data_IF_621537437135
#
_entry.id   IF_621537437135
#
_cell.length_a   1.000
_cell.length_b   1.000
_cell.length_c   1.000
_cell.angle_alpha   90.00
_cell.angle_beta   90.00
_cell.angle_gamma   90.00
#
_symmetry.space_group_name_H-M   'P 1'
#
loop_
_entity.id
_entity.type
_entity.pdbx_description
1 polymer ?
#
# COMPACT_ATOMS: atom_id res chain seq x y z
N UNK A 1 -1.40 -12.92 -8.81
CA UNK A 1 -0.09 -13.27 -8.83
C UNK A 1 0.12 -12.48 -7.12
N UNK A 2 1.12 -12.40 -6.41
CA UNK A 2 1.42 -11.84 -5.46
C UNK A 2 2.73 -11.10 -5.77
N UNK A 3 2.87 -9.83 -5.28
CA UNK A 3 3.77 -8.40 -5.32
C UNK A 3 4.22 -8.13 -4.08
N UNK A 4 5.29 -8.07 -3.69
CA UNK A 4 5.93 -7.20 -2.47
C UNK A 4 6.14 -6.20 -2.93
N UNK A 5 5.83 -4.76 -2.12
CA UNK A 5 6.26 -3.66 -2.51
C UNK A 5 7.19 -3.24 -1.85
N UNK A 6 8.08 -2.72 -2.29
CA UNK A 6 9.55 -2.42 -1.79
C UNK A 6 8.97 -1.00 -0.98
N UNK A 7 9.41 -1.34 0.26
CA UNK A 7 9.70 0.08 1.04
C UNK A 7 10.58 0.42 1.19
N UNK A 8 10.74 1.81 2.14
CA UNK A 8 11.87 1.85 3.37
C UNK A 8 11.15 2.07 4.67
N UNK A 9 12.12 1.91 5.98
CA UNK A 9 11.60 2.31 7.18
C UNK A 9 11.61 3.34 7.04
N UNK A 10 11.16 4.52 6.54
CA UNK A 10 11.41 6.34 6.83
C UNK A 10 10.28 6.71 6.76
N UNK A 11 9.80 7.74 7.66
CA UNK A 11 8.18 8.40 8.13
C UNK A 11 7.90 8.81 6.73
N UNK A 12 8.09 9.09 5.94
CA UNK A 12 7.91 10.00 4.49
C UNK A 12 8.54 9.37 3.33
N UNK A 13 8.06 8.92 2.43
CA UNK A 13 7.94 8.21 1.46
C UNK A 13 7.61 8.41 0.25
N UNK A 14 7.52 8.49 -0.92
CA UNK A 14 7.13 8.64 -2.32
C UNK A 14 7.94 7.71 -3.66
N UNK A 15 7.54 6.94 -4.45
CA UNK A 15 8.30 6.40 -4.96
C UNK A 15 7.02 5.50 -6.22
N UNK A 16 7.13 4.95 -7.11
CA UNK A 16 6.62 4.35 -8.06
C UNK A 16 6.71 3.07 -8.43
N UNK A 17 5.91 2.11 -8.49
CA UNK A 17 5.51 0.63 -8.70
C UNK A 17 4.91 0.27 -10.04
N UNK A 18 5.44 -0.15 -11.03
CA UNK A 18 4.81 -1.41 -12.04
C UNK A 18 3.77 -2.39 -11.54
N UNK A 19 2.34 -1.84 -11.53
CA UNK A 19 1.54 -3.36 -10.98
C UNK A 19 0.48 -2.95 -12.20
N UNK A 20 0.22 -4.85 -12.48
CA UNK A 20 -0.90 -4.83 -13.88
C UNK A 20 -0.93 -4.22 -15.22
N UNK A 21 0.39 -3.76 -15.41
CA UNK A 21 1.07 -3.16 -16.69
C UNK A 21 1.19 -1.86 -16.52
N UNK A 22 0.87 -0.92 -15.39
CA UNK A 22 0.32 0.26 -15.48
C UNK A 22 1.64 0.67 -14.56
N UNK A 23 1.63 1.90 -13.96
CA UNK A 23 2.54 2.82 -13.54
C UNK A 23 1.95 3.45 -12.04
N UNK A 24 2.16 2.59 -11.20
CA UNK A 24 1.20 3.68 -9.57
C UNK A 24 2.10 4.38 -9.14
N UNK A 25 2.11 5.57 -8.62
CA UNK A 25 2.85 6.58 -7.88
C UNK A 25 2.43 6.22 -6.41
N UNK A 26 3.46 5.69 -5.27
CA UNK A 26 2.39 5.55 -3.65
C UNK A 26 3.18 7.27 -3.21
N UNK A 27 2.38 7.30 -2.34
CA UNK A 27 2.81 8.80 -1.33
C UNK A 27 2.39 7.93 -0.06
N UNK A 28 3.16 7.65 0.89
CA UNK A 28 3.18 6.83 2.57
C UNK A 28 4.03 7.40 3.64
N UNK A 29 3.40 7.68 4.28
CA UNK A 29 3.30 8.88 4.93
C UNK A 29 2.63 8.14 6.77
N UNK A 30 3.96 8.75 7.68
CA UNK A 30 2.97 8.38 9.26
C UNK A 30 2.89 9.45 9.57
N UNK A 31 1.36 9.66 10.35
CA UNK A 31 1.05 10.61 11.02
C UNK A 31 0.98 10.40 12.36
N UNK A 32 0.40 11.46 13.46
CA UNK A 32 0.41 10.68 15.11
C UNK A 32 -0.97 10.05 14.54
N UNK A 33 -1.71 9.86 14.10
CA UNK A 33 -3.31 8.74 14.38
C UNK A 33 -2.41 7.90 13.39
N UNK A 34 -1.43 7.12 12.48
CA UNK A 34 -1.35 6.19 11.79
C UNK A 34 -0.34 6.38 10.61
N UNK A 35 -0.36 5.20 9.90
CA UNK A 35 0.31 5.52 8.31
C UNK A 35 -0.51 5.77 7.36
N UNK A 36 -0.32 6.32 6.76
CA UNK A 36 -1.67 6.65 5.69
C UNK A 36 -0.98 6.26 4.00
N UNK A 37 -1.30 6.34 3.08
CA UNK A 37 -1.05 5.87 1.92
C UNK A 37 -2.30 6.82 0.96
N UNK A 38 -1.27 7.59 -0.11
CA UNK A 38 -1.90 7.89 -1.01
C UNK A 38 -2.04 6.92 -2.48
N UNK A 39 -2.39 6.86 -3.72
CA UNK A 39 -2.17 5.70 -4.77
C UNK A 39 -2.78 6.92 -5.96
N UNK A 40 -1.67 7.09 -6.75
CA UNK A 40 -2.22 7.89 -8.21
C UNK A 40 -1.67 6.83 -9.54
N UNK A 41 -2.59 6.66 -10.34
CA UNK A 41 -2.34 6.04 -11.47
C UNK A 41 -2.11 7.57 -12.55
N UNK A 42 -0.68 7.15 -12.93
CA UNK A 42 -0.03 8.50 -13.98
C UNK A 42 -0.31 9.70 -13.26
N UNK A 43 -0.97 10.85 -13.66
CA UNK A 43 -1.82 11.98 -12.99
C UNK A 43 -3.27 12.18 -12.41
N UNK A 44 -3.73 11.11 -12.17
CA UNK A 44 -5.17 10.62 -11.77
C UNK A 44 -5.01 9.97 -10.40
N UNK A 45 -5.91 10.74 -9.04
CA UNK A 45 -5.79 10.08 -7.59
C UNK A 45 -6.46 9.08 -7.90
N UNK A 46 -6.52 8.02 -7.33
CA UNK A 46 -7.06 6.63 -6.99
C UNK A 46 -7.44 7.00 -5.63
N UNK A 47 -6.87 6.76 -4.64
CA UNK A 47 -7.16 6.93 -3.35
C UNK A 47 -6.14 8.03 -2.74
N UNK A 48 -6.86 8.91 -1.83
CA UNK A 48 -5.96 9.83 -0.76
C UNK A 48 -6.55 9.59 0.73
N UNK A 49 -5.60 9.57 1.23
CA UNK A 49 -5.65 9.59 2.53
C UNK A 49 -5.59 7.84 3.40
N UNK A 50 -5.74 7.20 2.66
CA UNK A 50 -6.23 5.93 3.53
C UNK A 50 -5.70 5.50 4.32
N UNK A 51 -5.90 5.31 5.41
CA UNK A 51 -5.46 4.39 7.02
C UNK A 51 -4.82 3.07 6.32
N UNK A 52 -3.53 2.87 6.68
CA UNK A 52 -2.65 1.76 6.61
C UNK A 52 -3.26 0.93 7.96
N UNK A 53 -4.16 -0.30 7.31
CA UNK A 53 -4.49 -1.03 8.47
C UNK A 53 -3.89 -2.77 8.67
N UNK A 54 -3.72 -3.51 9.13
CA UNK A 54 -2.93 -4.67 8.92
C UNK A 54 -4.34 -5.45 8.63
N UNK A 55 -4.07 -6.82 7.30
CA UNK A 55 -5.26 -7.61 7.37
C UNK A 55 -6.19 -6.55 5.89
N UNK A 56 -6.34 -5.68 5.78
CA UNK A 56 -7.02 -4.94 5.29
C UNK A 56 -7.06 -4.31 3.57
N UNK A 57 -7.89 -5.01 3.10
CA UNK A 57 -7.82 -4.03 2.12
C UNK A 57 -7.98 -2.31 1.84
N UNK A 58 -6.36 -1.81 0.86
CA UNK A 58 -6.84 -0.56 1.24
C UNK A 58 -7.50 0.13 -0.19
N UNK A 59 -7.86 -0.52 -1.03
CA UNK A 59 -7.96 -0.10 -2.16
C UNK A 59 -9.74 0.12 -1.95
N UNK A 60 -10.12 -0.86 -1.28
CA UNK A 60 -12.20 -1.30 -0.78
C UNK A 60 -12.78 -0.47 -1.66
N UNK A 61 -12.47 -0.68 -3.23
CA UNK A 61 -13.68 -0.40 -4.49
C UNK A 61 -13.25 -1.15 -5.81
N UNK A 62 -14.14 -2.04 -5.60
CA UNK A 62 -14.55 -3.25 -7.02
C UNK A 62 -14.47 -2.36 -7.82
N UNK A 63 -14.59 -0.83 -8.43
CA UNK A 63 -14.80 -0.14 -9.50
C UNK A 63 -13.62 0.48 -9.70
N UNK A 64 -12.24 0.09 -8.81
CA UNK A 64 -10.89 0.59 -8.93
C UNK A 64 -10.19 0.12 -10.54
N UNK A 65 -9.62 1.38 -11.22
CA UNK A 65 -8.53 0.27 -12.61
C UNK A 65 -7.55 -0.58 -12.04
N UNK A 66 -7.25 -0.33 -10.55
CA UNK A 66 -6.48 -1.38 -10.13
C UNK A 66 -6.99 -2.59 -9.80
N UNK A 67 -7.46 -3.85 -10.26
CA UNK A 67 -7.95 -5.09 -9.96
C UNK A 67 -6.86 -5.52 -9.22
N UNK A 68 -7.18 -6.08 -8.09
CA UNK A 68 -6.48 -6.78 -6.75
C UNK A 68 -6.97 -5.98 -5.32
N UNK A 69 -6.15 -6.45 -4.60
CA UNK A 69 -6.30 -6.22 -3.14
C UNK A 69 -4.73 -5.77 -2.84
N UNK A 70 -4.66 -4.81 -1.99
CA UNK A 70 -3.74 -4.11 -1.56
C UNK A 70 -3.25 -4.21 0.39
N UNK A 71 -2.58 -4.27 0.51
CA UNK A 71 -3.10 -4.96 1.80
C UNK A 71 -1.73 -5.19 3.20
N UNK A 72 -1.77 -4.16 4.65
CA UNK A 72 -0.06 -4.36 4.84
C UNK A 72 -0.33 -5.47 5.92
N UNK A 73 0.61 -6.40 5.66
CA UNK A 73 0.74 -7.62 6.69
C UNK A 73 1.40 -7.71 7.65
N UNK A 74 1.15 -7.85 8.94
CA UNK A 74 2.14 -8.05 9.90
C UNK A 74 2.71 -9.36 10.25
N UNK A 75 4.18 -9.27 10.08
CA UNK A 75 4.88 -11.01 9.79
C UNK A 75 4.92 -11.52 11.42
N UNK A 76 4.48 -10.56 12.23
CA UNK A 76 4.85 -11.12 13.83
C UNK A 76 4.06 -10.98 14.60
N UNK A 77 2.41 -10.80 14.29
CA UNK A 77 1.16 -10.45 15.17
C UNK A 77 0.03 -9.91 14.03
N UNK A 78 -0.35 -8.90 14.44
CA UNK A 78 -1.89 -8.06 14.43
C UNK A 78 -1.85 -7.05 14.66
N UNK A 79 -0.73 -6.31 14.18
CA UNK A 79 -0.48 -4.56 14.94
C UNK A 79 -0.90 -3.80 13.56
N UNK A 80 -1.26 -2.65 13.48
CA UNK A 80 -1.44 -1.68 12.34
C UNK A 80 0.03 -1.18 11.75
N UNK A 81 0.28 -1.22 10.45
CA UNK A 81 1.73 -1.16 10.54
C UNK A 81 1.95 0.63 10.98
N UNK A 82 3.66 1.04 11.16
CA UNK A 82 4.17 2.19 11.05
C UNK A 82 5.55 2.18 10.51
N UNK A 83 5.90 2.85 10.48
CA UNK A 83 7.41 3.17 9.69
C UNK A 83 8.34 2.60 10.07
N UNK A 84 8.45 2.05 11.73
CA UNK A 84 9.86 2.07 12.17
C UNK A 84 9.96 0.41 11.76
N UNK A 85 8.64 -0.22 11.47
CA UNK A 85 9.02 -1.82 11.30
C UNK A 85 8.21 -2.07 9.57
N UNK A 86 8.30 -0.97 8.88
CA UNK A 86 8.37 -1.50 7.26
C UNK A 86 9.65 -2.40 6.81
N UNK A 87 9.34 -3.14 5.70
CA UNK A 87 10.10 -4.14 5.20
C UNK A 87 10.02 -5.13 5.76
N UNK A 88 10.72 -5.17 7.02
CA UNK A 88 10.83 -6.23 8.27
C UNK A 88 9.91 -7.38 9.01
N UNK A 89 8.78 -6.42 9.40
CA UNK A 89 7.58 -6.89 10.25
C UNK A 89 6.25 -6.58 9.13
N UNK A 90 6.10 -5.12 8.94
CA UNK A 90 5.14 -4.45 7.95
C UNK A 90 5.58 -4.64 6.33
N UNK A 91 4.89 -5.79 5.74
CA UNK A 91 4.90 -5.66 4.51
C UNK A 91 3.92 -5.42 3.77
N UNK A 92 4.27 -4.90 2.54
CA UNK A 92 3.31 -3.98 1.68
C UNK A 92 3.05 -5.26 0.84
N UNK A 93 1.47 -5.79 0.17
CA UNK A 93 1.53 -6.35 -0.49
C UNK A 93 0.24 -6.03 -1.58
N UNK A 94 0.52 -6.95 -2.63
CA UNK A 94 -0.37 -6.37 -3.92
C UNK A 94 -1.11 -7.91 -4.71
N UNK A 95 -2.12 -8.29 -4.33
CA UNK A 95 -2.67 -9.50 -4.66
C UNK A 95 -3.33 -9.28 -6.19
N UNK A 96 -3.14 -10.28 -7.21
CA UNK A 96 -3.91 -9.42 -8.48
C UNK A 96 -4.94 -10.43 -8.62
N UNK A 97 -5.74 -10.23 -8.16
CA UNK A 97 -7.28 -10.64 -8.88
C UNK A 97 -7.32 -11.10 -10.71
N UNK A 98 -6.83 -10.23 -11.65
CA UNK A 98 -7.43 -10.44 -12.78
C UNK A 98 -6.31 -11.61 -12.99
N UNK A 99 -6.86 -12.69 -13.19
CA UNK A 99 -6.31 -14.32 -13.58
C UNK A 99 -6.69 -14.37 -15.43
#
# INVERSE_FOLDING_TARGET
MIITIPLKPIPAQRFTCPLAGQSYTFWLRQLQSGLYLDLTIQTRPLILGALCLHGTDIIRNPASPLQGTLTFTDTQGSQDPDYTGLVSRFVLQFEDTAS
#
